data_IF_413612674781
#
_entry.id   IF_413612674781
#
_cell.length_a   1.000
_cell.length_b   1.000
_cell.length_c   1.000
_cell.angle_alpha   90.00
_cell.angle_beta   90.00
_cell.angle_gamma   90.00
#
_symmetry.space_group_name_H-M   'P 1'
#
loop_
_entity.id
_entity.type
_entity.pdbx_description
1 polymer ?
#
# COMPACT_ATOMS: atom_id res chain seq x y z
N UNK A 1 12.21 -34.18 -56.19
CA UNK A 1 11.04 -33.40 -56.02
C UNK A 1 10.89 -33.50 -54.20
N UNK A 2 11.64 -32.02 -53.59
CA UNK A 2 11.96 -31.93 -52.24
C UNK A 2 11.86 -30.78 -51.92
N UNK A 3 10.61 -30.82 -51.18
CA UNK A 3 9.88 -29.65 -50.74
C UNK A 3 11.18 -29.07 -49.34
N UNK A 4 11.13 -27.66 -50.14
CA UNK A 4 11.73 -26.99 -48.65
C UNK A 4 11.45 -26.16 -47.71
N UNK A 5 11.50 -26.76 -46.36
CA UNK A 5 10.77 -26.20 -45.23
C UNK A 5 11.30 -24.50 -45.50
N UNK A 6 10.78 -23.61 -45.15
CA UNK A 6 10.54 -22.33 -44.87
C UNK A 6 10.46 -22.04 -42.96
N UNK A 7 11.33 -21.74 -42.80
CA UNK A 7 11.66 -21.13 -41.33
C UNK A 7 11.62 -19.79 -41.25
N UNK A 8 10.41 -19.28 -40.89
CA UNK A 8 10.43 -17.84 -40.45
C UNK A 8 11.08 -17.54 -39.36
N UNK A 9 11.59 -16.34 -39.40
CA UNK A 9 12.57 -15.70 -38.06
C UNK A 9 11.80 -15.08 -37.56
N UNK A 10 11.68 -15.04 -35.99
CA UNK A 10 10.87 -14.63 -34.92
C UNK A 10 11.85 -13.20 -34.93
N UNK A 11 11.77 -12.28 -35.68
CA UNK A 11 12.25 -11.10 -35.13
C UNK A 11 12.04 -10.29 -33.89
N UNK A 12 13.28 -10.35 -32.65
CA UNK A 12 12.71 -9.96 -31.48
C UNK A 12 12.81 -8.23 -31.45
N UNK A 13 11.75 -8.20 -30.86
CA UNK A 13 11.34 -6.59 -30.22
C UNK A 13 11.67 -6.04 -29.27
N UNK A 14 13.69 -5.74 -29.57
CA UNK A 14 14.23 -5.20 -28.56
C UNK A 14 13.91 -3.28 -28.63
N UNK A 15 13.01 -3.13 -29.24
CA UNK A 15 12.81 -1.45 -29.69
C UNK A 15 11.95 -1.30 -28.17
N UNK A 16 11.13 -2.02 -27.59
CA UNK A 16 9.91 -1.38 -26.53
C UNK A 16 10.88 -1.81 -25.48
N UNK A 17 11.36 -2.72 -24.86
CA UNK A 17 12.29 -2.89 -23.69
C UNK A 17 12.99 -1.83 -23.19
N UNK A 18 14.05 -1.36 -24.05
CA UNK A 18 14.77 -0.22 -24.00
C UNK A 18 14.31 1.02 -24.13
N UNK A 19 13.04 1.42 -24.37
CA UNK A 19 12.08 2.55 -23.97
C UNK A 19 11.66 2.57 -22.71
N UNK A 20 10.98 1.54 -22.31
CA UNK A 20 10.50 1.06 -20.75
C UNK A 20 11.87 1.27 -19.32
N UNK A 21 12.86 0.72 -19.90
CA UNK A 21 14.22 0.53 -19.46
C UNK A 21 14.12 2.12 -19.04
N UNK A 22 14.31 3.30 -20.10
CA UNK A 22 14.83 4.58 -19.67
C UNK A 22 14.04 5.39 -19.30
N UNK A 23 12.56 5.16 -19.27
CA UNK A 23 11.22 5.28 -18.55
C UNK A 23 11.56 5.39 -16.81
N UNK A 24 11.78 4.09 -17.05
CA UNK A 24 12.06 3.60 -15.55
C UNK A 24 12.93 4.33 -15.09
N UNK A 25 14.51 4.86 -15.66
CA UNK A 25 15.49 5.53 -14.97
C UNK A 25 15.35 6.58 -15.12
N UNK A 26 14.13 7.49 -15.45
CA UNK A 26 13.92 8.58 -15.61
C UNK A 26 13.08 8.80 -14.36
N UNK A 27 12.23 7.89 -14.24
CA UNK A 27 11.33 7.81 -13.12
C UNK A 27 11.98 8.01 -11.88
N UNK A 28 13.09 7.37 -11.61
CA UNK A 28 13.75 6.76 -10.50
C UNK A 28 14.43 8.11 -10.10
N UNK A 29 15.07 9.10 -11.14
CA UNK A 29 15.94 9.99 -10.81
C UNK A 29 15.08 11.15 -10.34
N UNK A 30 13.50 11.13 -10.60
CA UNK A 30 12.47 11.84 -10.13
C UNK A 30 11.87 11.63 -8.96
N UNK A 31 12.36 10.91 -7.89
CA UNK A 31 11.42 10.23 -6.58
C UNK A 31 11.81 11.05 -5.96
N UNK A 32 11.53 12.65 -5.63
CA UNK A 32 11.64 13.74 -4.65
C UNK A 32 11.00 12.82 -2.95
N UNK A 33 12.24 13.25 -2.23
CA UNK A 33 11.83 12.67 -0.94
C UNK A 33 10.58 13.08 -0.65
N UNK A 34 9.61 12.25 -0.46
CA UNK A 34 7.97 12.57 -0.14
C UNK A 34 8.49 12.53 1.60
N UNK A 35 8.44 13.97 2.35
CA UNK A 35 8.70 13.45 3.80
C UNK A 35 7.43 13.39 4.22
N UNK A 36 6.09 12.68 4.00
CA UNK A 36 4.83 13.26 4.19
C UNK A 36 4.15 11.61 4.43
N UNK A 37 4.50 10.82 3.90
CA UNK A 37 3.98 9.42 3.94
C UNK A 37 4.02 8.93 5.27
N UNK A 38 2.60 8.74 6.23
CA UNK A 38 2.51 8.59 7.24
C UNK A 38 2.05 7.27 6.85
N UNK A 39 2.92 6.22 7.17
CA UNK A 39 2.99 4.91 6.55
C UNK A 39 3.24 4.63 4.64
N UNK A 40 4.55 3.86 4.20
CA UNK A 40 4.44 4.00 2.68
C UNK A 40 3.32 2.91 2.30
N UNK A 41 2.19 3.80 1.49
CA UNK A 41 1.20 2.37 1.01
C UNK A 41 2.02 1.51 0.41
N UNK A 42 1.81 0.52 1.15
CA UNK A 42 2.04 -0.78 0.79
C UNK A 42 1.73 -0.97 -0.85
N UNK A 43 3.53 -1.24 -1.58
CA UNK A 43 3.28 -1.13 -3.07
C UNK A 43 2.81 -2.35 -3.78
N UNK A 44 1.68 -2.38 -3.83
CA UNK A 44 0.33 -3.42 -4.76
C UNK A 44 1.22 -3.77 -6.31
N UNK A 45 0.95 -4.67 -6.27
CA UNK A 45 0.91 -5.13 -7.52
C UNK A 45 -0.40 -5.03 -8.35
N UNK A 46 -0.23 -5.11 -9.65
CA UNK A 46 -1.71 -5.02 -10.79
C UNK A 46 -2.40 -5.91 -10.57
N UNK A 47 -1.01 -7.62 -10.67
CA UNK A 47 -1.49 -8.55 -10.62
C UNK A 47 -2.29 -9.00 -9.41
N UNK A 48 -3.90 -9.86 -9.47
CA UNK A 48 -4.04 -10.41 -8.35
C UNK A 48 -3.89 -11.62 -8.28
N UNK A 49 -4.22 -12.54 -6.99
CA UNK A 49 -3.92 -13.52 -6.41
C UNK A 49 -4.52 -14.57 -7.23
N UNK A 50 -5.39 -14.21 -7.93
CA UNK A 50 -5.98 -15.89 -8.57
C UNK A 50 -7.42 -15.88 -8.53
N UNK A 51 -8.15 -15.97 -9.59
CA UNK A 51 -9.70 -16.80 -9.10
C UNK A 51 -9.44 -17.81 -7.82
N UNK A 52 -10.74 -17.82 -6.78
CA UNK A 52 -10.99 -18.94 -6.33
C UNK A 52 -9.86 -18.91 -5.14
N UNK A 53 -8.79 -18.20 -5.29
CA UNK A 53 -7.59 -18.31 -3.96
C UNK A 53 -7.66 -17.11 -2.84
N UNK A 54 -7.59 -17.94 -1.76
CA UNK A 54 -7.07 -16.67 -0.49
C UNK A 54 -5.42 -17.07 -0.28
N UNK A 55 -5.36 -15.78 0.41
CA UNK A 55 -4.05 -15.47 0.74
C UNK A 55 -4.62 -14.97 1.83
N UNK A 56 -3.65 -15.50 3.53
CA UNK A 56 -3.77 -15.30 4.72
C UNK A 56 -2.14 -15.05 4.70
N UNK A 57 -1.94 -13.45 5.45
CA UNK A 57 -0.54 -12.82 6.27
C UNK A 57 -0.88 -12.70 7.14
N UNK A 58 0.32 -12.74 8.07
CA UNK A 58 0.90 -12.70 9.55
C UNK A 58 2.45 -12.09 9.29
N UNK A 59 1.67 -11.13 10.17
CA UNK A 59 3.43 -10.49 10.57
C UNK A 59 3.46 -9.89 11.99
N UNK A 60 4.61 -8.54 11.74
CA UNK A 60 4.69 -7.91 12.93
C UNK A 60 5.14 -6.49 12.77
N UNK A 61 5.11 -5.27 12.94
CA UNK A 61 5.59 -4.20 12.54
C UNK A 61 6.15 -3.33 13.46
N UNK A 62 7.25 -2.72 13.83
CA UNK A 62 7.81 -1.96 14.59
C UNK A 62 9.01 -0.65 14.17
N UNK A 63 8.27 -0.34 13.99
CA UNK A 63 8.81 1.58 13.89
C UNK A 63 9.13 2.43 14.96
N UNK A 64 10.40 3.09 14.47
CA UNK A 64 11.02 4.04 15.41
C UNK A 64 10.60 5.14 15.09
N UNK A 65 10.35 6.22 16.43
CA UNK A 65 10.45 7.97 16.14
C UNK A 65 9.59 8.39 15.38
N UNK A 66 8.38 7.28 15.06
CA UNK A 66 7.00 7.75 14.35
C UNK A 66 6.38 8.89 15.28
N UNK A 67 5.83 10.04 14.18
CA UNK A 67 5.15 11.26 14.67
C UNK A 67 3.94 10.84 14.32
N UNK A 68 2.88 10.98 14.97
CA UNK A 68 1.52 11.51 15.02
C UNK A 68 1.01 13.26 15.42
N UNK A 69 1.49 13.67 14.06
CA UNK A 69 0.77 15.06 14.44
C UNK A 69 -0.59 15.79 14.84
N UNK A 70 -1.31 15.14 14.37
CA UNK A 70 -2.50 15.28 15.09
C UNK A 70 -2.88 15.15 16.89
N UNK A 71 -1.89 14.07 17.57
CA UNK A 71 -2.24 13.72 18.68
C UNK A 71 -0.99 14.47 19.19
N UNK A 72 -0.20 14.88 18.55
CA UNK A 72 1.24 15.22 18.96
C UNK A 72 2.27 14.60 19.70
N UNK A 73 2.07 12.75 19.07
CA UNK A 73 3.04 12.21 20.21
C UNK A 73 4.07 11.79 19.34
N UNK A 74 5.06 11.48 19.01
CA UNK A 74 6.53 10.88 18.61
C UNK A 74 6.87 9.93 19.75
N UNK A 75 7.37 8.60 19.20
CA UNK A 75 7.53 7.49 20.24
C UNK A 75 7.82 6.07 19.11
N UNK A 76 7.91 5.02 19.62
CA UNK A 76 8.35 3.86 19.27
C UNK A 76 6.90 2.74 19.22
N UNK A 77 6.76 2.60 17.63
CA UNK A 77 4.86 1.81 17.69
C UNK A 77 5.92 0.11 17.61
N UNK A 78 4.90 -0.57 17.94
CA UNK A 78 4.88 -1.97 17.97
C UNK A 78 3.74 -2.28 17.72
N UNK A 79 3.07 -3.21 16.54
CA UNK A 79 1.95 -3.52 15.71
C UNK A 79 2.20 -5.22 15.85
N UNK A 80 2.05 -5.59 16.53
CA UNK A 80 1.51 -7.75 16.62
C UNK A 80 -0.07 -8.15 17.41
N UNK A 81 -0.08 -8.79 16.27
CA UNK A 81 0.23 -9.26 14.75
C UNK A 81 -0.65 -8.41 13.93
N UNK A 82 0.37 -7.87 12.96
CA UNK A 82 -0.30 -7.90 11.74
C UNK A 82 -1.05 -9.04 10.43
N UNK A 83 -2.10 -8.78 9.87
CA UNK A 83 -3.40 -10.09 9.77
C UNK A 83 -3.42 -9.42 8.23
N UNK A 84 -3.41 -10.05 7.14
CA UNK A 84 -4.16 -9.52 6.02
C UNK A 84 -4.70 -11.35 5.29
N UNK A 85 -5.82 -10.73 4.80
CA UNK A 85 -6.45 -11.68 4.53
C UNK A 85 -6.86 -11.00 3.12
N UNK A 86 -6.73 -12.05 1.44
CA UNK A 86 -6.73 -11.47 0.13
C UNK A 86 -7.26 -12.66 -0.65
N UNK A 87 -8.89 -12.10 -0.62
CA UNK A 87 -9.77 -13.24 -1.37
C UNK A 87 -9.66 -12.85 -3.29
N UNK A 88 -9.32 -13.52 -3.68
CA UNK A 88 -9.38 -13.47 -5.35
C UNK A 88 -10.66 -14.19 -5.61
N UNK A 89 -11.87 -13.11 -6.80
CA UNK A 89 -12.79 -12.91 -6.64
C UNK A 89 -12.58 -13.60 -8.44
N UNK A 90 -11.64 -13.27 -9.40
CA UNK A 90 -12.05 -13.46 -10.21
C UNK A 90 -10.61 -13.63 -10.54
N UNK A 91 -9.96 -13.97 -12.28
CA UNK A 91 -8.83 -13.46 -12.72
C UNK A 91 -8.41 -11.81 -12.71
N UNK A 92 -9.29 -11.08 -12.19
CA UNK A 92 -8.82 -9.99 -12.54
C UNK A 92 -9.49 -8.50 -11.09
N UNK A 93 -10.03 -9.62 -10.79
CA UNK A 93 -10.94 -9.04 -9.19
C UNK A 93 -10.42 -9.42 -7.79
N UNK A 94 -9.77 -9.13 -6.96
CA UNK A 94 -9.41 -9.28 -5.08
C UNK A 94 -9.97 -8.37 -4.60
N UNK A 95 -10.32 -8.56 -3.25
CA UNK A 95 -10.67 -7.71 -2.35
C UNK A 95 -9.92 -8.36 -1.24
N UNK A 96 -9.28 -7.16 -0.25
CA UNK A 96 -8.03 -7.32 0.73
C UNK A 96 -8.88 -6.58 1.66
N UNK A 97 -8.41 -7.31 2.94
CA UNK A 97 -8.80 -7.25 4.18
C UNK A 97 -7.54 -6.98 5.38
N UNK A 98 -6.87 -5.74 5.80
CA UNK A 98 -5.65 -5.87 6.51
C UNK A 98 -6.15 -4.83 7.68
N UNK A 99 -5.52 -5.65 8.91
CA UNK A 99 -6.35 -5.53 10.15
C UNK A 99 -4.67 -5.40 11.26
N UNK A 100 -4.64 -4.90 12.03
CA UNK A 100 -3.34 -5.40 13.50
C UNK A 100 -4.79 -4.96 14.97
N UNK A 101 -4.83 -6.41 15.61
CA UNK A 101 -5.79 -6.13 16.86
C UNK A 101 -5.05 -5.61 17.93
N UNK A 102 -3.71 -5.09 17.82
CA UNK A 102 -3.12 -4.78 19.20
C UNK A 102 -2.08 -3.75 18.42
N UNK A 103 -1.85 -2.72 18.97
CA UNK A 103 -0.77 -1.75 18.79
C UNK A 103 -0.37 -1.10 20.00
N UNK A 104 1.08 -0.79 20.17
CA UNK A 104 1.32 -0.26 21.19
C UNK A 104 2.30 0.84 20.60
N UNK A 105 2.26 2.60 21.12
CA UNK A 105 2.94 3.21 21.14
C UNK A 105 4.18 3.81 22.56
N UNK A 106 4.76 3.81 22.62
CA UNK A 106 5.52 3.66 23.38
C UNK A 106 6.52 5.44 23.62
N UNK A 107 5.43 6.16 23.93
CA UNK A 107 5.88 7.91 23.66
C UNK A 107 7.15 8.27 24.58
N UNK A 108 8.25 8.98 23.12
CA UNK A 108 9.26 9.39 23.18
C UNK A 108 9.17 10.98 23.49
N UNK A 109 8.87 11.57 22.91
CA UNK A 109 8.45 13.33 22.69
C UNK A 109 6.70 13.55 22.55
N UNK A 110 6.53 14.56 22.92
CA UNK A 110 5.07 15.36 22.95
C UNK A 110 5.40 16.61 22.71
N UNK A 111 4.37 17.05 22.20
CA UNK A 111 4.32 18.46 21.49
C UNK A 111 3.00 18.50 20.94
N UNK A 112 2.22 19.94 21.27
CA UNK A 112 1.31 20.97 20.92
C UNK A 112 0.62 20.31 20.09
N UNK A 113 -0.45 19.60 19.81
CA UNK A 113 -1.34 19.62 19.02
C UNK A 113 -2.86 19.32 18.95
N UNK A 114 -3.89 19.17 17.44
CA UNK A 114 -4.91 19.62 18.08
C UNK A 114 -6.30 18.84 18.79
N UNK A 115 -5.90 17.43 18.99
CA UNK A 115 -6.01 15.97 19.38
C UNK A 115 -5.42 16.45 20.76
N UNK A 116 -5.05 16.95 21.50
CA UNK A 116 -3.84 17.08 22.67
C UNK A 116 -4.09 16.75 24.05
N UNK A 117 -5.32 17.34 23.65
CA UNK A 117 -6.51 17.54 24.81
C UNK A 117 -7.20 16.31 25.13
N UNK A 118 -7.27 15.36 23.87
CA UNK A 118 -8.37 14.41 24.03
C UNK A 118 -7.81 13.09 24.63
N UNK A 119 -6.41 13.35 25.00
CA UNK A 119 -5.78 11.82 24.89
C UNK A 119 -6.24 11.25 26.27
N UNK A 120 -6.50 10.06 26.78
CA UNK A 120 -6.86 9.37 28.04
C UNK A 120 -5.90 8.39 27.74
N UNK A 121 -4.75 8.63 28.65
CA UNK A 121 -3.70 7.91 29.15
C UNK A 121 -2.90 8.46 29.71
N UNK A 122 -1.96 7.68 30.70
CA UNK A 122 -0.93 8.56 31.71
C UNK A 122 0.36 7.88 31.69
N UNK A 123 1.83 9.07 31.78
CA UNK A 123 2.83 8.16 31.66
C UNK A 123 3.07 8.45 29.97
N UNK A 124 3.60 7.04 29.29
CA UNK A 124 5.43 6.96 28.25
C UNK A 124 4.55 5.86 27.34
N UNK A 125 3.24 5.27 27.77
CA UNK A 125 2.60 4.57 26.85
C UNK A 125 0.98 4.28 26.16
N UNK A 126 0.70 3.68 25.45
CA UNK A 126 -0.40 4.28 25.23
C UNK A 126 -0.80 2.92 23.87
N UNK A 127 -2.07 2.29 24.32
CA UNK A 127 -1.86 0.86 23.14
C UNK A 127 -3.68 1.32 22.75
N UNK A 128 -3.98 0.51 21.46
CA UNK A 128 -5.35 0.71 20.88
C UNK A 128 -5.63 -0.61 19.78
N UNK A 129 -6.39 -0.47 19.37
CA UNK A 129 -6.43 -1.21 17.62
C UNK A 129 -6.17 -0.52 16.50
N UNK A 130 -5.82 -1.08 15.59
CA UNK A 130 -5.52 -0.26 14.22
C UNK A 130 -6.18 -0.14 14.03
N UNK A 131 -6.38 0.75 12.76
CA UNK A 131 -7.53 0.65 11.81
C UNK A 131 -8.02 -0.69 10.54
N UNK A 132 -9.43 -1.31 10.41
CA UNK A 132 -9.44 -1.85 9.74
C UNK A 132 -9.38 -1.33 8.47
N UNK A 133 -8.69 -1.75 7.26
CA UNK A 133 -8.89 -1.85 5.75
C UNK A 133 -9.68 -2.55 4.98
N UNK A 134 -10.35 -2.23 4.27
CA UNK A 134 -11.11 -3.03 3.06
C UNK A 134 -10.36 -2.60 2.52
N UNK A 135 -9.82 -3.15 1.00
CA UNK A 135 -9.23 -3.00 -0.20
C UNK A 135 -10.07 -3.68 -1.55
N UNK A 136 -10.37 -2.84 -2.55
CA UNK A 136 -10.82 -3.78 -3.71
C UNK A 136 -9.86 -3.46 -4.57
N UNK A 137 -9.08 -4.34 -5.45
CA UNK A 137 -7.81 -4.16 -6.60
C UNK A 137 -8.60 -4.98 -7.84
N UNK A 138 -8.76 -4.69 -8.62
CA UNK A 138 -9.01 -4.59 -10.23
C UNK A 138 -7.71 -4.72 -11.43
N UNK A 139 -7.55 -5.64 -11.97
CA UNK A 139 -6.43 -6.01 -12.82
C UNK A 139 -7.04 -5.45 -13.91
N UNK A 140 -6.84 -4.07 -14.56
CA UNK A 140 -7.19 -3.69 -15.86
C UNK A 140 -7.10 -4.50 -17.21
N UNK A 141 -5.80 -4.26 -17.46
CA UNK A 141 -4.66 -5.06 -18.01
C UNK A 141 -3.65 -5.73 -17.95
N UNK A 142 -3.71 -6.91 -18.54
CA UNK A 142 -2.48 -8.08 -17.58
C UNK A 142 -1.55 -7.92 -18.09
N UNK A 143 -0.37 -7.64 -17.95
CA UNK A 143 0.73 -8.19 -18.26
C UNK A 143 0.84 -8.53 -19.65
N UNK A 144 2.02 -7.93 -20.30
CA UNK A 144 1.80 -8.73 -21.94
C UNK A 144 3.59 -8.35 -22.41
N UNK A 145 3.99 -9.02 -23.40
CA UNK A 145 5.60 -9.14 -23.59
C UNK A 145 6.19 -7.62 -23.89
N UNK A 146 5.32 -6.70 -24.78
CA UNK A 146 5.83 -5.51 -24.86
C UNK A 146 4.53 -4.50 -23.88
N UNK A 147 4.28 -4.91 -22.64
CA UNK A 147 3.00 -3.80 -22.52
C UNK A 147 3.22 -4.31 -20.87
N UNK A 148 2.96 -3.36 -20.16
CA UNK A 148 2.99 -3.64 -18.48
C UNK A 148 1.67 -3.69 -18.35
N UNK A 149 1.61 -4.59 -17.21
CA UNK A 149 0.18 -4.27 -16.31
C UNK A 149 0.02 -3.22 -15.95
N UNK A 150 -1.54 -3.00 -15.77
CA UNK A 150 -1.87 -1.99 -15.48
C UNK A 150 -3.17 -2.16 -14.35
N UNK A 151 -3.92 -1.59 -13.23
CA UNK A 151 -4.86 -1.82 -11.88
C UNK A 151 -5.03 -0.63 -11.62
N UNK A 152 -6.14 -0.86 -10.51
CA UNK A 152 -6.38 0.12 -9.80
C UNK A 152 -7.23 -0.30 -8.77
N UNK A 153 -6.99 0.44 -7.69
CA UNK A 153 -7.23 -0.08 -5.87
C UNK A 153 -7.77 0.78 -5.56
N UNK A 154 -9.02 0.56 -4.81
CA UNK A 154 -10.25 0.99 -3.83
C UNK A 154 -9.78 1.07 -2.85
N UNK A 155 -10.16 1.82 -1.79
CA UNK A 155 -9.63 1.26 -0.52
C UNK A 155 -9.78 1.92 1.00
N UNK A 156 -10.55 1.31 1.77
CA UNK A 156 -11.54 2.26 2.92
C UNK A 156 -11.03 1.96 4.17
N UNK A 157 -10.14 2.94 5.21
CA UNK A 157 -9.89 2.80 6.34
C UNK A 157 -11.03 3.34 7.11
N UNK A 158 -11.16 2.16 8.04
CA UNK A 158 -12.79 2.49 9.14
C UNK A 158 -12.04 2.93 10.49
N UNK A 159 -12.70 3.58 11.08
CA UNK A 159 -12.03 4.36 12.32
C UNK A 159 -12.74 2.86 13.31
N UNK A 160 -11.67 2.53 13.38
CA UNK A 160 -11.37 1.23 14.93
C UNK A 160 -10.20 2.04 15.27
N UNK A 161 -9.56 2.69 15.53
CA UNK A 161 -8.72 2.86 16.60
C UNK A 161 -8.99 4.72 16.64
N UNK A 162 -8.98 5.16 18.01
CA UNK A 162 -9.26 6.15 18.71
C UNK A 162 -8.68 7.00 18.70
N UNK A 163 -8.92 8.24 18.85
CA UNK A 163 -8.73 9.26 18.80
C UNK A 163 -7.77 9.93 20.44
N UNK A 164 -8.28 8.98 21.47
CA UNK A 164 -8.17 9.28 22.74
C UNK A 164 -6.85 8.47 22.94
N UNK A 165 -6.52 7.63 22.58
CA UNK A 165 -5.30 6.71 22.61
C UNK A 165 -4.31 7.43 21.50
N UNK A 166 -4.58 7.93 21.03
CA UNK A 166 -3.30 9.75 19.96
C UNK A 166 -3.64 8.58 19.11
N UNK A 167 -3.43 7.12 18.55
CA UNK A 167 -3.06 6.46 17.58
C UNK A 167 -3.80 6.95 16.56
N UNK A 168 -5.64 6.74 16.72
CA UNK A 168 -6.26 6.48 15.57
C UNK A 168 -6.64 8.48 15.32
N UNK A 169 -7.58 7.99 14.73
CA UNK A 169 -8.28 9.48 14.20
C UNK A 169 -9.61 9.75 14.19
N UNK A 170 -10.00 8.18 14.55
CA UNK A 170 -11.71 8.74 14.28
C UNK A 170 -12.55 8.60 13.06
N UNK A 171 -11.49 8.83 11.72
CA UNK A 171 -12.10 8.89 10.58
C UNK A 171 -11.89 8.21 9.81
N UNK A 172 -13.03 7.81 9.07
CA UNK A 172 -13.31 6.93 7.70
C UNK A 172 -12.19 8.09 6.27
N UNK A 173 -11.37 6.84 5.91
CA UNK A 173 -10.71 7.72 5.12
C UNK A 173 -11.02 6.47 4.03
N UNK A 174 -10.81 7.45 2.41
CA UNK A 174 -11.27 6.51 1.14
C UNK A 174 -9.62 7.07 0.07
N UNK A 175 -9.49 5.81 -0.49
CA UNK A 175 -7.99 6.25 -1.22
C UNK A 175 -8.51 5.38 -2.69
N UNK A 176 -8.08 6.24 -3.32
CA UNK A 176 -7.75 5.15 -5.46
C UNK A 176 -6.35 5.44 -5.65
N UNK A 177 -5.96 4.04 -6.21
CA UNK A 177 -4.08 4.21 -6.39
C UNK A 177 -4.43 3.48 -7.88
N UNK A 178 -3.67 4.17 -8.76
CA UNK A 178 -3.93 3.71 -10.20
C UNK A 178 -2.22 2.56 -10.02
N UNK A 179 -1.87 1.24 -10.49
CA UNK A 179 -1.08 0.83 -10.35
C UNK A 179 -0.49 0.07 -11.55
N UNK A 180 0.72 -0.48 -11.37
CA UNK A 180 1.73 -0.42 -12.62
C UNK A 180 2.72 -1.20 -12.75
N UNK A 181 2.97 -2.48 -13.28
CA UNK A 181 3.59 -3.39 -13.12
C UNK A 181 4.28 -4.44 -14.24
N UNK A 182 5.62 -4.34 -14.17
CA UNK A 182 6.64 -5.03 -15.67
C UNK A 182 7.33 -6.15 -14.96
N UNK A 183 7.54 -7.17 -15.58
CA UNK A 183 8.66 -7.97 -15.52
C UNK A 183 9.80 -7.48 -16.46
N UNK A 184 10.97 -7.35 -16.07
CA UNK A 184 12.27 -7.28 -17.17
C UNK A 184 12.79 -8.11 -16.61
N UNK A 185 13.42 -9.43 -17.44
CA UNK A 185 14.10 -11.08 -17.20
C UNK A 185 13.45 -11.39 -15.97
N UNK A 186 14.17 -11.21 -14.85
CA UNK A 186 14.14 -11.53 -13.34
C UNK A 186 13.53 -10.50 -12.81
N UNK A 187 13.24 -9.20 -12.97
CA UNK A 187 13.30 -8.21 -12.33
C UNK A 187 12.00 -7.78 -12.31
N UNK A 188 11.33 -8.00 -11.63
CA UNK A 188 9.42 -7.42 -11.19
C UNK A 188 9.49 -5.48 -10.88
N UNK A 189 9.44 -4.66 -11.21
CA UNK A 189 9.35 -3.48 -11.47
C UNK A 189 7.87 -3.06 -11.04
N UNK A 190 7.11 -2.75 -9.62
CA UNK A 190 5.59 -2.16 -9.58
C UNK A 190 5.73 -0.75 -8.90
N UNK A 191 4.80 0.19 -9.59
CA UNK A 191 4.87 1.41 -9.43
C UNK A 191 3.37 1.91 -8.86
N UNK A 192 2.82 2.88 -8.25
CA UNK A 192 1.67 3.09 -7.05
C UNK A 192 1.55 4.44 -7.43
N UNK A 193 0.20 5.33 -8.31
CA UNK A 193 0.07 6.63 -7.47
C UNK A 193 -1.37 6.59 -7.37
N UNK A 194 -1.77 7.37 -6.18
CA UNK A 194 -3.42 7.47 -5.59
C UNK A 194 -3.41 8.42 -5.09
N UNK A 195 -4.47 9.14 -4.88
CA UNK A 195 -5.65 10.20 -4.14
C UNK A 195 -6.17 9.37 -2.54
N UNK A 196 -5.73 10.22 -1.78
CA UNK A 196 -6.58 10.15 -0.66
C UNK A 196 -7.51 10.69 -0.36
N UNK A 197 -8.54 11.02 0.04
CA UNK A 197 -9.81 11.80 0.86
C UNK A 197 -9.66 11.06 2.51
N UNK A 198 -9.52 11.95 3.17
CA UNK A 198 -9.55 11.80 4.34
C UNK A 198 -10.76 12.82 5.08
N UNK A 199 -10.69 11.89 6.01
CA UNK A 199 -12.10 12.53 6.99
C UNK A 199 -11.30 14.25 7.89
N UNK A 200 -12.12 15.13 8.31
CA UNK A 200 -11.79 16.03 9.17
C UNK A 200 -11.85 15.61 10.12
N UNK A 201 -10.60 15.11 11.39
CA UNK A 201 -10.51 14.73 12.48
C UNK A 201 -11.02 16.02 14.02
N UNK A 202 -10.64 17.30 13.07
CA UNK A 202 -10.67 18.24 14.44
C UNK A 202 -12.23 19.05 14.26
N UNK A 203 -13.20 18.27 13.18
CA UNK A 203 -14.07 19.08 13.00
C UNK A 203 -15.65 18.25 14.31
N UNK A 204 -15.37 17.05 14.56
CA UNK A 204 -16.35 16.40 15.46
C UNK A 204 -17.72 16.95 16.37
#
# INVERSE_FOLDING_TARGET
MQHGATVQHATVQHGSARKFLACVGLVICLAARAHAQQRPLVTEDPETIGSGLVLVEGGFDQQRKVFYPLSGLTGDLLRVPTLGLSLGLSSIAEIQIDWSPYQRLTVNERQAAPLAAMLDFTGDQTSDIDDLVIGTKVRLIPEGAGRPAFGVRFATKLPNASNESGLGTDTMDFFVSALVGKTVESIRVVGNVGLGLLGDPIRG
#
